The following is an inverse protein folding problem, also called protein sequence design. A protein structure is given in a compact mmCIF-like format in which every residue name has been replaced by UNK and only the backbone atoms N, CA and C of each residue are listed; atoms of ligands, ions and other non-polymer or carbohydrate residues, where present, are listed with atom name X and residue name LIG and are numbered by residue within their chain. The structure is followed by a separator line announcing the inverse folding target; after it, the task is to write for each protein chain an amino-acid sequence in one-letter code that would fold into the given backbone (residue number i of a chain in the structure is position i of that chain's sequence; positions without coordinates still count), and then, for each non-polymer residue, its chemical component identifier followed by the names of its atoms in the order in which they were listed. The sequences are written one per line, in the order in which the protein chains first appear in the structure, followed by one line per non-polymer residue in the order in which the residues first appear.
data_IF_576604479626
#
_entry.id   IF_576604479626
#
_cell.length_a   1.000
_cell.length_b   1.000
_cell.length_c   1.000
_cell.angle_alpha   90.00
_cell.angle_beta   90.00
_cell.angle_gamma   90.00
#
_symmetry.space_group_name_H-M   'P 1'
#
loop_
_entity.id
_entity.type
_entity.pdbx_description
1 polymer ?
#
# COMPACT_ATOMS: atom_id res chain seq x y z
N UNK A 1 34.47 22.28 8.38
CA UNK A 1 33.11 21.22 8.19
C UNK A 1 32.40 21.25 8.16
N UNK A 2 31.54 21.89 7.00
CA UNK A 2 30.11 21.91 6.99
C UNK A 2 29.82 20.00 6.74
N UNK A 3 29.22 19.80 7.89
CA UNK A 3 28.38 18.63 8.33
C UNK A 3 26.97 18.75 6.95
N UNK A 4 26.73 18.16 6.26
CA UNK A 4 26.01 18.05 5.60
C UNK A 4 24.62 17.38 5.70
N UNK A 5 23.55 18.55 5.97
CA UNK A 5 22.07 18.51 6.92
C UNK A 5 21.52 17.10 5.44
N UNK A 6 21.02 16.45 5.73
CA UNK A 6 20.56 15.61 5.01
C UNK A 6 18.57 15.27 5.94
N UNK A 7 17.70 15.63 5.03
CA UNK A 7 16.38 15.46 5.88
C UNK A 7 15.86 13.89 5.39
N UNK A 8 15.37 12.91 6.04
CA UNK A 8 14.94 11.71 5.32
C UNK A 8 13.49 11.71 5.83
N UNK A 9 12.36 11.27 5.60
CA UNK A 9 10.99 11.46 6.09
C UNK A 9 10.02 11.11 4.69
N UNK A 10 8.88 10.02 5.53
CA UNK A 10 7.85 9.83 4.63
C UNK A 10 7.13 10.71 4.45
N UNK A 11 6.55 10.98 3.35
CA UNK A 11 4.78 11.80 2.91
C UNK A 11 4.03 12.16 4.04
N UNK A 12 3.54 10.94 4.46
CA UNK A 12 2.88 11.31 5.89
C UNK A 12 3.02 11.90 6.89
N UNK A 13 4.51 11.64 7.18
CA UNK A 13 5.02 12.50 8.47
C UNK A 13 5.09 14.15 7.92
N UNK A 14 6.17 14.34 6.67
CA UNK A 14 5.50 15.50 6.42
C UNK A 14 4.22 16.14 6.50
N UNK A 15 3.18 15.56 6.10
CA UNK A 15 1.84 15.95 6.02
C UNK A 15 1.56 16.72 7.63
N UNK A 16 1.92 15.43 8.14
CA UNK A 16 1.32 15.83 9.85
C UNK A 16 2.11 16.64 10.59
N UNK A 17 3.50 17.02 10.34
CA UNK A 17 4.03 17.94 10.60
C UNK A 17 3.64 19.13 9.85
N UNK A 18 3.65 19.59 8.84
CA UNK A 18 3.13 20.94 7.79
C UNK A 18 1.90 21.12 8.77
N UNK A 19 0.50 20.11 8.87
CA UNK A 19 -0.76 20.31 9.88
C UNK A 19 -0.69 21.02 10.58
N UNK A 20 0.41 20.58 12.31
CA UNK A 20 1.16 20.93 12.58
C UNK A 20 1.24 21.96 12.82
N UNK A 21 2.11 22.62 11.69
CA UNK A 21 2.86 24.03 12.00
C UNK A 21 1.57 25.16 11.56
N UNK A 22 0.53 24.72 10.99
CA UNK A 22 -0.58 25.70 10.56
C UNK A 22 -1.08 26.04 11.16
N UNK A 23 -1.93 25.10 12.52
CA UNK A 23 -2.81 24.82 13.71
C UNK A 23 -2.88 26.26 14.32
N UNK A 24 -3.47 26.97 14.61
CA UNK A 24 -3.50 27.90 15.75
C UNK A 24 -3.55 27.55 17.11
N UNK A 25 -2.18 27.39 17.62
CA UNK A 25 -2.13 27.27 18.88
C UNK A 25 -3.06 28.23 19.68
N UNK A 26 -4.23 27.76 20.57
CA UNK A 26 -4.69 28.54 21.53
C UNK A 26 -4.32 29.66 22.49
N UNK A 27 -2.77 29.89 22.57
CA UNK A 27 -1.80 30.59 23.25
C UNK A 27 -1.43 31.65 22.30
N UNK A 28 -1.83 32.27 22.35
CA UNK A 28 -1.27 34.11 21.34
C UNK A 28 0.16 34.50 21.31
N UNK A 29 0.81 33.77 22.07
CA UNK A 29 2.31 34.41 22.29
C UNK A 29 3.60 33.50 21.64
N UNK A 30 3.09 32.44 21.17
CA UNK A 30 3.56 31.41 20.36
C UNK A 30 3.38 31.37 18.75
N UNK A 31 3.01 32.19 18.10
CA UNK A 31 2.45 32.59 16.52
C UNK A 31 4.08 32.12 15.56
N UNK A 32 5.01 32.39 16.19
CA UNK A 32 6.74 32.35 15.18
C UNK A 32 7.41 31.29 15.05
N UNK A 33 7.27 30.19 15.69
CA UNK A 33 8.31 29.22 15.70
C UNK A 33 7.99 28.37 14.78
N UNK A 34 6.71 27.89 14.74
CA UNK A 34 6.18 26.84 14.35
C UNK A 34 6.21 26.86 12.73
N UNK A 35 5.36 27.38 12.08
CA UNK A 35 6.13 27.83 10.71
C UNK A 35 7.74 27.44 10.07
N UNK A 36 8.38 28.58 11.11
CA UNK A 36 10.00 29.09 11.05
C UNK A 36 10.85 27.77 11.32
N UNK A 37 9.85 27.01 12.34
CA UNK A 37 10.81 25.58 12.50
C UNK A 37 10.64 24.27 11.25
N UNK A 38 9.43 24.61 10.93
CA UNK A 38 8.82 23.93 9.69
C UNK A 38 10.33 24.27 8.44
N UNK A 39 10.45 25.38 8.37
CA UNK A 39 10.62 25.96 6.90
C UNK A 39 12.23 25.02 7.47
N UNK A 40 12.66 26.24 8.52
CA UNK A 40 14.12 25.34 8.92
C UNK A 40 14.22 23.95 8.47
N UNK A 41 13.34 22.88 9.12
CA UNK A 41 13.60 21.49 8.84
C UNK A 41 13.69 20.86 7.60
N UNK A 42 12.65 21.55 6.55
CA UNK A 42 12.83 21.15 5.47
C UNK A 42 13.10 21.73 4.23
N UNK A 43 13.90 23.12 4.66
CA UNK A 43 14.23 24.22 3.23
C UNK A 43 15.68 24.21 3.72
N UNK A 44 16.06 24.54 4.91
CA UNK A 44 17.25 24.43 4.68
C UNK A 44 18.76 23.69 4.59
N UNK A 45 18.09 22.30 4.81
CA UNK A 45 18.81 21.13 4.76
C UNK A 45 19.45 21.22 2.97
N UNK A 46 20.31 20.36 2.69
CA UNK A 46 21.23 19.50 1.69
C UNK A 46 20.97 18.67 0.64
N UNK A 47 20.45 17.93 1.20
CA UNK A 47 19.08 17.08 0.63
C UNK A 47 18.10 16.75 1.37
N UNK A 48 16.80 16.15 1.05
CA UNK A 48 15.63 16.52 1.60
C UNK A 48 15.19 14.70 0.61
N UNK A 49 15.19 13.75 1.02
CA UNK A 49 14.72 12.39 0.85
C UNK A 49 12.96 11.80 1.21
N UNK A 50 12.45 12.07 0.26
CA UNK A 50 10.78 11.37 0.78
C UNK A 50 10.17 10.30 0.52
N UNK A 51 9.98 9.41 1.26
CA UNK A 51 9.44 8.55 1.08
C UNK A 51 7.68 8.62 0.41
N UNK A 52 7.49 7.70 -0.27
CA UNK A 52 5.91 7.15 -0.28
C UNK A 52 5.16 8.73 -1.05
N UNK A 53 5.58 8.96 -1.32
CA UNK A 53 4.92 10.54 -2.45
C UNK A 53 3.60 10.23 -2.99
N UNK A 54 3.26 9.66 -2.72
CA UNK A 54 1.72 8.88 -3.75
C UNK A 54 0.76 9.19 -2.11
N UNK A 55 0.63 9.30 -1.03
CA UNK A 55 0.19 9.54 -0.16
C UNK A 55 0.13 10.92 0.01
N UNK A 56 0.67 12.03 -0.76
CA UNK A 56 0.09 13.37 -1.03
C UNK A 56 -0.89 13.46 -2.57
N UNK A 57 -1.41 12.36 -2.63
CA UNK A 57 -2.90 12.36 -3.69
C UNK A 57 -3.80 12.74 -2.98
N UNK A 58 -4.36 13.83 -3.44
CA UNK A 58 -6.00 13.97 -2.95
C UNK A 58 -5.49 15.07 -1.95
N UNK A 59 -4.72 15.52 -1.33
CA UNK A 59 -4.53 16.64 -0.22
C UNK A 59 -3.90 17.86 -0.48
N UNK A 60 -5.16 18.71 -1.42
CA UNK A 60 -4.02 20.03 -2.32
C UNK A 60 -3.30 20.79 -1.23
N UNK A 61 -3.83 20.99 -0.10
CA UNK A 61 -3.09 22.18 1.07
C UNK A 61 -1.87 21.32 1.03
N UNK A 62 -1.46 20.13 1.18
CA UNK A 62 -0.16 19.96 1.36
C UNK A 62 0.92 19.60 0.38
N UNK A 63 -0.19 19.11 -0.67
CA UNK A 63 0.56 19.26 -2.12
C UNK A 63 1.01 20.96 -2.51
N UNK A 64 0.21 22.04 -1.94
CA UNK A 64 0.82 23.31 -1.96
C UNK A 64 1.80 23.20 -1.04
N UNK A 65 2.05 22.85 -0.04
CA UNK A 65 3.52 23.48 0.89
C UNK A 65 4.31 22.37 0.64
N UNK A 66 4.26 21.14 0.13
CA UNK A 66 5.46 20.38 -0.65
C UNK A 66 5.75 20.66 -1.85
N UNK A 67 4.93 21.58 -3.06
CA UNK A 67 5.31 22.53 -3.80
C UNK A 67 6.39 23.69 -3.46
N UNK A 68 6.03 24.07 -2.61
CA UNK A 68 6.53 25.68 -1.94
C UNK A 68 8.25 25.13 -1.64
N UNK A 69 8.21 24.27 -0.75
CA UNK A 69 9.39 23.14 -0.50
C UNK A 69 10.37 22.65 -1.61
N UNK A 70 9.44 22.28 -2.49
CA UNK A 70 10.10 21.58 -3.91
C UNK A 70 10.47 22.75 -4.42
N UNK A 71 9.93 24.08 -4.59
CA UNK A 71 10.85 25.16 -5.35
C UNK A 71 11.96 25.69 -4.46
N UNK A 72 12.01 25.87 -3.45
CA UNK A 72 12.60 26.51 -2.52
C UNK A 72 14.29 25.59 -2.54
N UNK A 73 14.52 24.66 -2.55
CA UNK A 73 14.75 23.65 -2.74
C UNK A 73 15.83 23.85 -3.44
N UNK A 74 14.44 23.63 -4.93
CA UNK A 74 15.57 23.21 -6.57
C UNK A 74 16.36 24.66 -7.00
N UNK A 75 15.35 26.15 -6.46
CA UNK A 75 16.00 27.33 -6.23
C UNK A 75 17.43 27.77 -5.61
N UNK A 76 17.65 26.88 -4.39
CA UNK A 76 19.19 26.70 -4.07
C UNK A 76 20.19 25.59 -4.24
N UNK A 77 19.85 25.33 -5.47
CA UNK A 77 20.44 23.87 -5.85
C UNK A 77 20.80 22.72 -4.96
N UNK A 78 19.65 22.90 -3.86
CA UNK A 78 19.68 21.43 -3.15
C UNK A 78 19.43 19.74 -3.66
N UNK A 79 19.64 18.70 -3.20
CA UNK A 79 19.23 17.71 -3.13
C UNK A 79 17.78 17.11 -3.00
N UNK A 80 17.00 17.00 -4.22
CA UNK A 80 15.50 16.65 -4.07
C UNK A 80 15.71 14.73 -3.99
N UNK A 81 15.10 13.92 -3.38
CA UNK A 81 15.27 12.31 -3.69
C UNK A 81 13.76 12.01 -3.08
N UNK A 82 12.86 11.78 -4.69
CA UNK A 82 11.55 11.21 -4.32
C UNK A 82 12.00 9.90 -4.34
N UNK A 83 10.73 8.96 -3.74
CA UNK A 83 10.35 7.08 -4.11
C UNK A 83 8.95 7.26 -4.00
N UNK A 84 8.27 6.57 -4.96
CA UNK A 84 7.22 6.20 -5.64
C UNK A 84 7.18 4.99 -5.54
N UNK A 85 6.14 4.22 -5.43
CA UNK A 85 5.15 2.45 -5.70
C UNK A 85 4.67 3.12 -7.08
N UNK A 86 5.41 3.96 -7.77
CA UNK A 86 4.57 4.17 -9.55
C UNK A 86 5.13 5.28 -10.17
N UNK A 87 5.45 5.59 -11.26
CA UNK A 87 6.01 6.90 -12.21
C UNK A 87 5.26 7.98 -11.80
N UNK A 88 5.85 9.23 -12.29
CA UNK A 88 5.47 10.36 -12.00
C UNK A 88 3.65 10.56 -12.77
N UNK A 89 3.59 9.40 -14.32
CA UNK A 89 2.66 10.08 -14.86
C UNK A 89 1.52 8.72 -14.34
N UNK A 90 1.82 7.94 -13.27
CA UNK A 90 0.85 7.35 -12.64
C UNK A 90 -0.18 7.77 -11.25
N UNK A 91 1.07 9.19 -10.76
CA UNK A 91 0.35 9.58 -9.64
C UNK A 91 -0.74 10.18 -10.04
N UNK A 92 -2.15 10.09 -9.79
CA UNK A 92 -3.38 10.22 -10.12
C UNK A 92 -3.69 11.15 -8.59
N UNK A 93 -4.15 12.30 -8.73
CA UNK A 93 -4.59 13.43 -7.89
C UNK A 93 -3.66 14.19 -7.11
N UNK A 94 -2.29 14.20 -8.24
CA UNK A 94 -1.56 15.15 -7.98
C UNK A 94 -1.55 16.28 -8.79
N UNK A 95 -1.40 17.31 -8.22
CA UNK A 95 -1.57 18.52 -9.08
C UNK A 95 -0.25 18.46 -10.50
N UNK A 96 -0.69 18.74 -11.20
CA UNK A 96 0.02 18.69 -12.92
C UNK A 96 1.46 19.37 -12.72
N UNK A 97 1.31 20.75 -12.00
CA UNK A 97 2.43 21.36 -11.58
C UNK A 97 3.55 20.46 -10.98
N UNK A 98 3.06 19.42 -9.97
CA UNK A 98 4.00 18.55 -9.44
C UNK A 98 4.17 17.56 -10.15
N UNK A 99 3.26 17.13 -10.73
CA UNK A 99 3.84 15.62 -11.69
C UNK A 99 4.78 16.25 -12.59
N UNK A 100 4.77 17.36 -13.42
CA UNK A 100 5.48 18.13 -14.31
C UNK A 100 7.33 18.50 -13.70
N UNK A 101 6.94 18.47 -12.55
CA UNK A 101 8.39 19.19 -11.70
C UNK A 101 8.91 17.58 -11.74
N UNK A 102 8.36 16.47 -11.19
CA UNK A 102 8.96 15.09 -10.82
C UNK A 102 9.26 14.81 -12.22
N UNK A 103 8.82 14.84 -13.34
CA UNK A 103 8.66 14.42 -14.67
C UNK A 103 10.32 14.88 -15.35
N UNK A 104 10.65 16.70 -14.80
CA UNK A 104 11.52 17.09 -15.22
C UNK A 104 13.37 16.48 -14.52
N UNK A 105 12.73 15.61 -13.34
CA UNK A 105 14.29 14.93 -12.67
C UNK A 105 14.84 13.79 -13.39
N UNK A 106 15.94 12.85 -12.80
CA UNK A 106 16.27 11.92 -13.40
C UNK A 106 15.38 10.59 -12.79
N UNK A 107 14.33 9.86 -13.43
CA UNK A 107 13.85 8.78 -12.89
C UNK A 107 14.24 7.36 -13.25
N UNK A 108 14.87 7.01 -11.98
CA UNK A 108 15.17 5.43 -11.88
C UNK A 108 14.38 4.38 -10.93
N UNK A 109 14.16 3.13 -12.49
CA UNK A 109 13.18 2.32 -12.37
C UNK A 109 13.71 1.12 -11.03
N UNK A 110 13.44 0.54 -10.23
CA UNK A 110 14.06 -0.12 -9.66
C UNK A 110 12.98 -1.63 -9.69
N UNK A 111 13.76 -2.30 -10.52
CA UNK A 111 12.79 -3.99 -10.71
C UNK A 111 12.79 -5.05 -9.83
N UNK A 112 11.94 -5.58 -9.67
CA UNK A 112 12.41 -6.95 -8.68
C UNK A 112 13.80 -7.50 -8.89
N UNK A 113 14.93 -8.20 -8.05
CA UNK A 113 15.81 -8.78 -8.18
C UNK A 113 15.41 -10.09 -9.18
N UNK A 114 16.71 -10.22 -9.61
CA UNK A 114 17.36 -11.34 -10.25
C UNK A 114 17.61 -12.37 -9.04
N UNK A 115 17.57 -13.67 -9.53
CA UNK A 115 17.90 -15.41 -8.89
C UNK A 115 18.76 -14.44 -8.06
N UNK A 116 19.95 -14.31 -8.71
CA UNK A 116 21.68 -14.45 -8.20
C UNK A 116 21.49 -13.21 -7.71
N UNK A 117 20.89 -12.13 -7.83
CA UNK A 117 21.25 -10.97 -6.83
C UNK A 117 19.81 -11.28 -5.16
N UNK A 118 19.12 -12.15 -5.80
CA UNK A 118 18.25 -12.41 -4.56
C UNK A 118 19.16 -13.11 -3.57
N UNK A 119 19.84 -14.04 -4.28
CA UNK A 119 21.00 -14.75 -3.21
C UNK A 119 22.12 -14.18 -2.49
N UNK A 120 22.18 -13.45 -3.23
CA UNK A 120 23.42 -12.62 -2.87
C UNK A 120 22.80 -11.38 -1.40
N UNK A 121 21.63 -11.26 -1.65
CA UNK A 121 20.55 -10.04 -0.57
C UNK A 121 20.32 -11.37 0.58
N UNK A 122 19.55 -12.62 0.58
CA UNK A 122 19.78 -13.40 1.15
C UNK A 122 20.59 -13.96 1.82
N UNK A 123 22.13 -14.12 1.99
CA UNK A 123 23.28 -14.16 2.22
C UNK A 123 23.64 -13.43 3.38
N UNK A 124 24.17 -11.79 2.38
CA UNK A 124 23.88 -10.52 3.47
C UNK A 124 22.58 -10.63 4.37
N UNK A 125 21.56 -10.73 4.07
CA UNK A 125 20.33 -10.72 5.50
C UNK A 125 20.36 -11.70 6.37
N UNK A 126 21.03 -12.48 5.65
CA UNK A 126 21.36 -14.01 6.96
C UNK A 126 22.43 -13.54 8.07
N UNK A 127 23.77 -12.99 7.68
CA UNK A 127 24.67 -12.55 8.15
C UNK A 127 24.16 -11.38 8.97
N UNK A 128 23.22 -10.51 8.67
CA UNK A 128 22.60 -9.58 9.32
C UNK A 128 21.98 -9.60 10.73
N UNK A 129 21.15 -10.86 10.56
CA UNK A 129 20.18 -11.63 11.62
C UNK A 129 20.61 -12.89 12.03
N UNK A 130 22.26 -12.96 11.71
CA UNK A 130 22.70 -14.04 12.66
C UNK A 130 22.35 -15.34 12.08
N UNK A 131 22.05 -15.74 10.98
CA UNK A 131 21.61 -17.29 10.72
C UNK A 131 22.44 -18.01 9.89
N UNK A 132 22.40 -19.10 10.10
CA UNK A 132 23.28 -19.79 9.44
C UNK A 132 22.52 -21.22 8.48
N UNK A 133 22.34 -20.93 7.24
CA UNK A 133 21.40 -21.53 6.41
C UNK A 133 22.77 -22.12 5.48
N UNK A 134 22.50 -23.61 4.89
CA UNK A 134 23.42 -23.78 3.81
C UNK A 134 22.99 -23.38 2.13
N UNK A 135 23.81 -24.05 1.31
CA UNK A 135 23.34 -23.58 0.32
C UNK A 135 22.20 -24.10 -0.53
N UNK A 136 21.41 -25.13 -0.33
CA UNK A 136 20.54 -25.73 -0.25
C UNK A 136 19.17 -25.12 -0.41
N UNK A 137 19.23 -24.69 1.34
CA UNK A 137 18.12 -23.75 1.83
C UNK A 137 18.09 -22.78 0.95
N UNK A 138 19.65 -21.90 1.06
CA UNK A 138 19.42 -20.73 0.64
C UNK A 138 18.87 -20.35 -1.00
N UNK A 139 19.01 -21.57 -2.15
CA UNK A 139 18.51 -21.71 -3.35
C UNK A 139 17.13 -22.14 -3.05
N UNK A 140 16.70 -22.93 -2.41
CA UNK A 140 14.90 -22.94 -2.06
C UNK A 140 14.49 -21.84 -1.87
N UNK A 141 14.77 -20.94 -0.76
CA UNK A 141 14.33 -19.53 -0.23
C UNK A 141 14.38 -18.64 -1.38
N UNK A 142 15.65 -18.68 -2.21
CA UNK A 142 15.17 -17.77 -3.19
C UNK A 142 14.51 -18.05 -4.54
N UNK A 143 14.30 -19.35 -4.65
CA UNK A 143 13.04 -20.14 -5.99
C UNK A 143 12.07 -19.80 -5.54
N UNK A 144 11.40 -20.19 -4.05
CA UNK A 144 10.02 -19.85 -4.07
C UNK A 144 9.97 -18.28 -3.64
N UNK A 145 10.23 -17.28 -2.75
CA UNK A 145 10.29 -16.15 -2.62
C UNK A 145 10.76 -15.07 -3.77
N UNK A 146 9.52 -14.64 -4.80
CA UNK A 146 10.58 -13.67 -5.93
C UNK A 146 9.41 -12.30 -6.08
N UNK A 147 8.86 -12.53 -5.17
CA UNK A 147 7.95 -11.74 -4.80
C UNK A 147 7.79 -10.17 -4.57
N UNK A 148 9.18 -10.23 -3.81
CA UNK A 148 9.78 -8.55 -2.71
C UNK A 148 10.91 -9.11 -1.87
N UNK A 149 11.88 -8.03 -1.58
CA UNK A 149 13.03 -8.20 -0.63
C UNK A 149 12.22 -8.38 1.17
N UNK A 150 11.44 -7.61 1.11
CA UNK A 150 10.30 -7.74 2.36
C UNK A 150 9.93 -8.93 2.85
N UNK A 151 8.99 -9.68 1.84
CA UNK A 151 8.86 -11.01 2.02
C UNK A 151 10.20 -11.91 2.50
N UNK A 152 11.43 -11.76 2.32
CA UNK A 152 12.38 -12.75 2.05
C UNK A 152 13.07 -12.01 3.63
N UNK A 153 12.82 -10.99 4.05
CA UNK A 153 13.17 -10.62 5.45
C UNK A 153 12.29 -11.56 6.08
N UNK A 154 10.85 -11.36 5.98
CA UNK A 154 10.16 -11.92 6.98
C UNK A 154 10.25 -13.41 7.00
N UNK A 155 10.72 -14.36 5.97
CA UNK A 155 10.97 -15.76 5.98
C UNK A 155 12.16 -16.11 6.75
N UNK A 156 12.88 -15.13 6.09
CA UNK A 156 14.19 -15.16 7.23
C UNK A 156 14.08 -15.22 8.95
N UNK A 157 13.34 -14.17 9.33
CA UNK A 157 13.12 -14.04 10.66
C UNK A 157 12.13 -15.30 10.92
N UNK A 158 10.97 -15.58 10.02
CA UNK A 158 10.55 -16.71 10.71
C UNK A 158 11.42 -18.11 10.67
N UNK A 159 11.96 -18.50 10.06
CA UNK A 159 13.06 -19.25 10.15
C UNK A 159 13.88 -19.36 11.10
N UNK A 160 14.42 -17.98 11.60
CA UNK A 160 14.79 -18.23 12.83
C UNK A 160 14.54 -18.26 14.34
N UNK A 161 13.17 -17.68 14.40
CA UNK A 161 12.23 -17.77 14.96
C UNK A 161 11.83 -19.09 15.33
N UNK A 162 11.22 -20.40 14.24
CA UNK A 162 10.84 -21.65 14.91
C UNK A 162 12.15 -21.92 14.53
N UNK A 163 13.31 -21.76 14.13
CA UNK A 163 14.10 -23.11 14.78
C UNK A 163 14.87 -22.86 16.68
N UNK A 164 14.77 -21.62 16.61
CA UNK A 164 15.30 -20.89 18.11
C UNK A 164 13.82 -21.74 19.32
N UNK A 165 12.63 -21.84 18.42
CA UNK A 165 11.94 -22.37 19.65
C UNK A 165 11.37 -23.53 19.42
N UNK A 166 12.22 -24.39 18.24
CA UNK A 166 12.43 -25.94 18.39
C UNK A 166 13.65 -26.39 19.28
N UNK A 167 14.47 -25.56 19.67
CA UNK A 167 15.97 -25.88 20.27
C UNK A 167 16.63 -26.90 18.76
N UNK A 168 16.42 -25.91 17.56
CA UNK A 168 16.51 -26.71 16.44
C UNK A 168 17.75 -25.29 15.69
N UNK A 169 18.78 -25.94 14.77
CA UNK A 169 19.38 -25.34 13.36
C UNK A 169 18.37 -24.77 12.75
N UNK A 170 18.57 -23.44 12.06
CA UNK A 170 18.02 -23.94 10.72
C UNK A 170 18.24 -24.10 9.82
N UNK A 171 17.41 -25.32 9.10
CA UNK A 171 17.28 -25.92 8.23
C UNK A 171 16.39 -26.12 6.72
N UNK A 172 16.48 -26.88 5.77
CA UNK A 172 15.79 -26.51 4.76
C UNK A 172 14.44 -27.56 5.22
N UNK A 173 14.41 -27.79 6.18
CA UNK A 173 12.33 -28.78 6.27
C UNK A 173 12.05 -27.34 7.38
N UNK A 174 12.66 -26.65 7.55
CA UNK A 174 12.18 -25.64 8.30
C UNK A 174 11.50 -24.49 7.39
N UNK A 175 12.80 -24.32 6.39
CA UNK A 175 11.84 -23.21 5.74
C UNK A 175 10.80 -23.82 4.54
N UNK A 176 10.68 -25.49 4.44
CA UNK A 176 9.62 -25.59 3.80
C UNK A 176 8.40 -25.77 4.15
N UNK A 177 8.28 -25.77 5.92
CA UNK A 177 7.38 -25.85 6.64
C UNK A 177 6.63 -24.58 6.56
N UNK A 178 7.61 -23.47 6.65
CA UNK A 178 6.97 -22.24 6.59
C UNK A 178 6.81 -21.63 5.46
N UNK A 179 7.12 -21.85 4.06
CA UNK A 179 6.69 -21.65 2.72
C UNK A 179 5.82 -22.56 2.56
N UNK A 180 5.41 -23.34 2.61
CA UNK A 180 4.38 -24.43 2.70
C UNK A 180 3.21 -23.90 3.22
N UNK A 181 2.99 -23.46 4.24
CA UNK A 181 2.50 -22.86 5.48
C UNK A 181 1.60 -21.22 4.99
N UNK A 182 2.68 -20.50 4.08
CA UNK A 182 2.58 -19.24 4.10
C UNK A 182 1.94 -19.45 2.47
N UNK A 183 1.88 -20.48 1.71
CA UNK A 183 1.53 -20.81 0.47
C UNK A 183 -0.17 -21.94 0.66
N UNK A 184 -0.30 -22.25 1.68
CA UNK A 184 -1.39 -22.82 2.44
C UNK A 184 -2.18 -22.60 3.51
N UNK A 185 -1.60 -20.90 4.05
CA UNK A 185 -2.18 -19.85 4.66
C UNK A 185 -2.90 -19.61 3.68
N UNK A 186 -4.32 -19.54 3.47
CA UNK A 186 -5.34 -19.27 2.47
C UNK A 186 -5.35 -17.72 2.48
N UNK A 187 -3.92 -17.04 1.87
CA UNK A 187 -4.39 -15.90 1.10
C UNK A 187 -5.56 -16.30 0.03
N UNK A 188 -6.68 -16.60 0.88
CA UNK A 188 -8.05 -16.60 -0.50
C UNK A 188 -7.55 -15.79 -1.64
N UNK A 189 -7.47 -16.13 -2.56
CA UNK A 189 -7.22 -15.60 -3.48
C UNK A 189 -8.54 -14.51 -3.86
N UNK A 190 -8.45 -13.51 -3.69
CA UNK A 190 -9.20 -11.93 -3.35
C UNK A 190 -9.75 -12.00 -4.70
N UNK A 191 -10.06 -13.12 -5.57
CA UNK A 191 -10.47 -12.37 -7.16
C UNK A 191 -11.75 -12.05 -6.76
N UNK A 192 -12.60 -11.47 -8.11
CA UNK A 192 -13.83 -11.13 -8.14
C UNK A 192 -14.59 -12.12 -8.19
N UNK A 193 -13.87 -13.38 -8.37
CA UNK A 193 -14.94 -14.39 -8.99
C UNK A 193 -15.16 -15.01 -7.03
N UNK A 194 -14.36 -14.72 -6.63
CA UNK A 194 -14.05 -15.52 -5.11
C UNK A 194 -15.11 -14.81 -4.30
N UNK A 195 -15.28 -13.67 -4.65
CA UNK A 195 -15.99 -12.15 -3.95
C UNK A 195 -17.27 -12.40 -4.34
N UNK A 196 -17.68 -12.66 -5.44
CA UNK A 196 -18.88 -12.66 -6.08
C UNK A 196 -19.45 -14.19 -5.32
N UNK A 197 -18.85 -15.50 -5.29
CA UNK A 197 -19.12 -16.57 -4.91
C UNK A 197 -19.93 -16.55 -3.22
N UNK A 198 -19.01 -16.02 -2.63
CA UNK A 198 -19.12 -15.68 -1.04
C UNK A 198 -20.02 -14.60 -0.82
N UNK A 199 -20.48 -13.54 -1.94
CA UNK A 199 -21.52 -13.02 -1.52
C UNK A 199 -23.17 -13.81 -1.97
N UNK A 200 -22.87 -14.45 -2.87
CA UNK A 200 -23.91 -15.53 -3.63
C UNK A 200 -23.99 -16.50 -2.29
N UNK A 201 -23.39 -17.35 -1.38
CA UNK A 201 -23.45 -17.84 -0.71
C UNK A 201 -24.25 -17.37 0.57
N UNK A 202 -23.53 -16.28 1.01
CA UNK A 202 -23.86 -15.71 2.42
C UNK A 202 -25.34 -15.48 2.50
N UNK A 203 -25.67 -14.56 0.93
CA UNK A 203 -26.95 -14.36 1.03
C UNK A 203 -28.48 -15.43 -0.15
N UNK A 204 -27.35 -16.00 0.09
CA UNK A 204 -28.27 -17.30 -0.85
C UNK A 204 -28.83 -17.31 -1.80
N UNK A 205 -28.19 -16.53 -2.68
CA UNK A 205 -28.80 -16.01 -4.05
C UNK A 205 -27.63 -16.85 -5.26
N UNK A 206 -28.24 -17.12 -6.39
CA UNK A 206 -27.29 -17.46 -7.55
C UNK A 206 -26.70 -16.48 -8.26
N UNK A 207 -25.59 -17.05 -8.66
CA UNK A 207 -24.33 -16.10 -8.94
C UNK A 207 -24.66 -15.40 -10.09
N UNK A 208 -25.14 -16.29 -11.44
CA UNK A 208 -25.76 -15.85 -12.52
C UNK A 208 -26.85 -14.52 -11.97
N UNK A 209 -27.61 -14.68 -10.98
CA UNK A 209 -28.47 -13.62 -10.85
C UNK A 209 -27.85 -12.40 -10.73
N UNK A 210 -26.75 -12.30 -9.53
CA UNK A 210 -25.94 -11.18 -9.72
C UNK A 210 -25.49 -10.65 -10.63
N UNK A 211 -24.86 -11.38 -11.36
CA UNK A 211 -24.23 -11.17 -12.76
C UNK A 211 -24.98 -10.97 -14.14
N UNK A 212 -26.50 -11.27 -13.57
CA UNK A 212 -27.59 -10.70 -14.77
C UNK A 212 -28.24 -8.98 -14.91
N UNK A 213 -28.84 -9.01 -15.62
CA UNK A 213 -29.50 -7.42 -15.92
C UNK A 213 -31.03 -7.52 -15.12
N UNK A 214 -30.87 -8.18 -13.68
CA UNK A 214 -32.08 -8.76 -12.95
C UNK A 214 -31.99 -6.75 -11.88
N UNK A 215 -33.02 -6.31 -12.03
CA UNK A 215 -33.59 -5.01 -11.09
C UNK A 215 -34.54 -5.67 -9.49
N UNK A 216 -34.53 -6.76 -9.28
CA UNK A 216 -35.03 -7.01 -8.27
C UNK A 216 -33.99 -6.53 -7.18
N UNK A 217 -34.47 -5.61 -6.05
CA UNK A 217 -34.02 -5.40 -4.96
C UNK A 217 -32.84 -6.01 -4.20
N UNK A 218 -33.34 -6.91 -4.16
CA UNK A 218 -32.05 -8.12 -3.51
C UNK A 218 -30.94 -8.54 -3.89
N UNK A 219 -31.29 -8.85 -5.31
CA UNK A 219 -30.25 -9.01 -6.40
C UNK A 219 -29.19 -7.57 -6.46
N UNK A 220 -29.81 -6.68 -6.69
CA UNK A 220 -29.21 -5.37 -6.53
C UNK A 220 -28.54 -4.97 -5.30
N UNK A 221 -29.03 -5.54 -4.29
CA UNK A 221 -28.30 -5.22 -3.28
C UNK A 221 -26.97 -5.94 -2.83
N UNK A 222 -27.25 -7.03 -3.32
CA UNK A 222 -26.04 -8.27 -3.31
C UNK A 222 -24.86 -7.71 -4.24
N UNK A 223 -25.14 -7.38 -5.84
CA UNK A 223 -24.16 -7.10 -6.52
C UNK A 223 -23.90 -5.54 -6.41
N UNK A 224 -24.19 -4.73 -5.23
CA UNK A 224 -23.75 -3.39 -5.18
C UNK A 224 -22.58 -4.12 -4.50
N UNK A 225 -22.66 -4.21 -3.10
CA UNK A 225 -22.15 -4.68 -1.88
C UNK A 225 -21.07 -5.61 -2.44
N UNK A 226 -20.83 -6.76 -3.34
CA UNK A 226 -19.73 -7.47 -4.20
C UNK A 226 -18.87 -6.51 -5.12
N UNK A 227 -19.70 -5.41 -5.89
CA UNK A 227 -19.09 -4.34 -6.60
C UNK A 227 -18.23 -3.67 -5.44
N UNK A 228 -18.55 -3.46 -4.48
CA UNK A 228 -18.11 -2.32 -3.87
C UNK A 228 -16.67 -3.09 -2.78
N UNK A 229 -16.79 -4.44 -3.09
CA UNK A 229 -15.79 -5.25 -2.10
C UNK A 229 -14.62 -5.77 -2.85
N UNK A 230 -14.88 -5.71 -4.33
CA UNK A 230 -13.79 -6.10 -5.29
C UNK A 230 -13.05 -4.62 -5.51
N UNK A 231 -13.76 -3.67 -5.09
CA UNK A 231 -13.04 -2.15 -4.78
C UNK A 231 -12.19 -2.06 -4.32
N UNK A 232 -12.66 -2.44 -3.25
CA UNK A 232 -11.84 -2.28 -1.75
C UNK A 232 -10.74 -3.09 -1.37
N UNK A 233 -11.03 -4.42 -1.90
CA UNK A 233 -10.16 -5.77 -1.64
C UNK A 233 -9.28 -6.42 -2.66
N UNK A 234 -9.45 -5.37 -3.87
CA UNK A 234 -8.55 -5.65 -5.42
C UNK A 234 -7.82 -4.54 -5.42
N UNK A 235 -7.41 -4.57 -6.50
CA UNK A 235 -6.18 -3.57 -7.49
C UNK A 235 -6.52 -3.20 -8.46
N UNK A 236 -7.95 -3.85 -9.02
CA UNK A 236 -8.82 -3.72 -10.33
C UNK A 236 -9.19 -2.10 -10.44
N UNK A 237 -9.36 -1.89 -11.78
CA UNK A 237 -9.81 -0.57 -12.24
C UNK A 237 -11.26 -0.42 -12.10
N UNK A 238 -11.93 0.39 -12.56
CA UNK A 238 -13.88 0.23 -12.63
C UNK A 238 -13.99 0.07 -13.88
N UNK A 239 -13.55 -0.06 -15.04
CA UNK A 239 -13.51 -0.81 -16.03
C UNK A 239 -13.27 -2.17 -16.23
N UNK A 240 -12.37 -3.21 -15.27
CA UNK A 240 -11.94 -4.04 -14.92
C UNK A 240 -13.15 -5.05 -14.42
N UNK A 241 -13.56 -4.02 -13.25
CA UNK A 241 -14.61 -4.69 -12.35
C UNK A 241 -16.20 -4.70 -13.25
N UNK A 242 -16.35 -3.91 -14.05
CA UNK A 242 -17.65 -4.07 -14.75
C UNK A 242 -17.13 -5.17 -15.98
N UNK A 243 -16.31 -5.87 -16.53
CA UNK A 243 -16.17 -6.55 -17.42
C UNK A 243 -16.30 -7.81 -16.53
N UNK A 244 -15.77 -8.12 -14.89
CA UNK A 244 -16.32 -9.14 -14.24
C UNK A 244 -17.86 -8.95 -13.89
N UNK A 245 -18.62 -7.82 -14.21
CA UNK A 245 -20.29 -8.10 -13.64
C UNK A 245 -21.06 -7.87 -15.08
N UNK A 246 -20.65 -7.41 -16.15
CA UNK A 246 -21.20 -7.61 -17.41
C UNK A 246 -21.76 -5.99 -17.28
N UNK A 247 -20.82 -5.07 -16.69
CA UNK A 247 -21.82 -3.52 -16.52
C UNK A 247 -20.48 -2.74 -16.72
N UNK A 248 -20.95 -1.23 -17.48
CA UNK A 248 -19.98 -0.53 -17.85
C UNK A 248 -19.41 0.30 -16.26
N UNK A 249 -18.55 1.19 -16.76
CA UNK A 249 -18.08 1.45 -15.64
C UNK A 249 -18.93 2.56 -14.87
N UNK A 250 -19.45 3.28 -15.29
CA UNK A 250 -20.48 4.59 -14.93
C UNK A 250 -21.28 3.46 -13.95
N UNK A 251 -21.81 2.50 -14.55
CA UNK A 251 -22.79 1.77 -13.05
C UNK A 251 -22.06 1.33 -12.12
N UNK A 252 -20.79 0.83 -12.36
CA UNK A 252 -20.17 0.60 -11.25
C UNK A 252 -19.84 1.23 -10.07
N UNK A 253 -19.32 2.27 -10.97
CA UNK A 253 -18.37 4.04 -9.98
C UNK A 253 -20.12 4.21 -9.00
N UNK A 254 -21.12 4.17 -9.68
CA UNK A 254 -22.42 4.21 -9.01
C UNK A 254 -22.56 3.34 -7.85
N UNK A 255 -22.01 1.88 -7.56
CA UNK A 255 -22.48 0.95 -6.68
C UNK A 255 -21.87 1.00 -6.00
N UNK A 256 -20.28 1.46 -6.34
CA UNK A 256 -19.48 1.53 -5.17
C UNK A 256 -19.50 2.76 -4.48
N UNK A 257 -20.00 4.07 -5.07
CA UNK A 257 -20.37 5.66 -4.28
C UNK A 257 -21.69 5.50 -3.34
N UNK A 258 -22.45 4.67 -3.84
CA UNK A 258 -24.15 4.32 -3.23
C UNK A 258 -23.41 3.69 -1.76
N UNK A 259 -23.03 2.36 -1.85
CA UNK A 259 -22.38 1.63 -0.48
C UNK A 259 -21.42 2.39 0.71
N UNK A 260 -20.36 3.15 0.15
CA UNK A 260 -19.68 3.53 0.39
C UNK A 260 -19.86 5.07 0.96
N UNK A 261 -21.15 5.56 0.74
CA UNK A 261 -22.05 7.10 1.45
C UNK A 261 -22.65 6.35 2.72
N UNK A 262 -23.11 5.24 2.39
CA UNK A 262 -24.21 4.81 3.69
C UNK A 262 -23.49 4.99 5.12
N UNK A 263 -23.79 5.44 6.25
CA UNK A 263 -23.56 5.56 7.44
C UNK A 263 -23.75 4.36 8.34
N UNK A 264 -22.68 3.83 9.16
CA UNK A 264 -22.96 2.21 10.17
C UNK A 264 -24.36 2.91 10.75
N UNK A 265 -24.40 4.10 10.91
CA UNK A 265 -25.81 3.97 12.34
C UNK A 265 -27.47 3.95 11.13
N UNK A 266 -27.09 4.33 9.71
CA UNK A 266 -28.26 4.02 9.27
C UNK A 266 -28.56 2.89 8.57
N UNK A 267 -27.95 2.23 8.34
CA UNK A 267 -27.95 0.78 7.59
C UNK A 267 -26.92 -0.25 8.33
N UNK A 268 -27.07 -0.52 9.78
CA UNK A 268 -26.46 -0.92 10.54
C UNK A 268 -26.09 -2.72 10.17
N UNK A 269 -26.99 -3.29 9.82
CA UNK A 269 -27.10 -4.53 9.35
C UNK A 269 -26.24 -5.02 7.93
N UNK A 270 -26.10 -3.93 7.29
CA UNK A 270 -25.51 -4.02 5.59
C UNK A 270 -23.90 -4.08 6.09
N UNK A 271 -23.89 -3.10 7.51
CA UNK A 271 -22.15 -3.05 7.84
C UNK A 271 -22.07 -4.55 7.99
N UNK A 272 -22.52 -5.10 9.43
CA UNK A 272 -22.37 -6.23 9.92
C UNK A 272 -22.21 -7.28 9.05
N UNK A 273 -23.32 -7.32 8.02
CA UNK A 273 -23.01 -8.55 6.82
C UNK A 273 -21.92 -8.46 5.89
N UNK A 274 -21.27 -6.85 5.35
CA UNK A 274 -20.10 -6.99 4.95
C UNK A 274 -18.95 -7.31 5.60
N UNK A 275 -18.84 -7.19 7.08
CA UNK A 275 -17.31 -7.17 7.91
C UNK A 275 -17.51 -8.89 7.78
N UNK A 276 -18.83 -9.61 8.01
CA UNK A 276 -18.44 -10.97 7.90
C UNK A 276 -18.15 -11.78 6.71
N UNK A 277 -19.12 -11.21 5.85
CA UNK A 277 -18.47 -11.75 4.62
C UNK A 277 -16.61 -11.34 4.14
N UNK A 278 -15.59 -9.98 4.54
CA UNK A 278 -14.55 -9.89 4.53
C UNK A 278 -14.31 -11.00 5.30
N UNK A 279 -14.34 -11.16 6.71
CA UNK A 279 -13.65 -12.89 7.37
C UNK A 279 -13.60 -13.97 6.81
N UNK A 280 -15.03 -14.31 5.99
CA UNK A 280 -14.88 -14.87 5.04
C UNK A 280 -14.06 -15.00 3.56
N UNK A 281 -13.39 -13.98 3.40
CA UNK A 281 -12.96 -13.64 2.47
C UNK A 281 -11.67 -14.02 3.38
N UNK A 282 -10.75 -14.12 4.16
CA UNK A 282 -9.99 -14.01 4.85
C UNK A 282 -9.17 -12.57 5.18
N UNK A 283 -9.89 -11.73 5.60
CA UNK A 283 -9.63 -10.03 5.91
C UNK A 283 -9.28 -9.60 6.86
N UNK A 284 -9.53 -10.16 8.37
CA UNK A 284 -9.59 -9.55 9.22
C UNK A 284 -8.64 -10.61 10.04
#
# INVERSE_FOLDING_TARGET
CSSDLIECISSEKFLNEFLASIKPMKDKNNYTNADEDFRRKYRDVDALLIDDIQFLSGKTETQNAFFHTFNELQMNQKQIVLISDRSPSQLNDLEDRLVTRFSQGITADITPPDFETRMAIIKFKCEQFDIKLDEETLTYISSNVSSNIRELEGVLKRIKFTATSKHEQPSLSIAEEILKSAKTSPRKNISPDNIINVCADFYKIKVDDILSSSRKKEVVQVRNIAIYLCRELTTLSFPSIGDCFNKDHTSIIYSVNKIAKLSKDEEPELFEDIEVIKERLGKI
#
